data_IF_346974626187
#
_entry.id   IF_346974626187
#
_cell.length_a   1.000
_cell.length_b   1.000
_cell.length_c   1.000
_cell.angle_alpha   90.00
_cell.angle_beta   90.00
_cell.angle_gamma   90.00
#
_symmetry.space_group_name_H-M   'P 1'
#
loop_
_entity.id
_entity.type
_entity.pdbx_description
1 polymer ?
#
# COMPACT_ATOMS: atom_id res chain seq x y z
N UNK A 1 18.01 9.77 -6.88
CA UNK A 1 17.54 11.20 -6.26
C UNK A 1 16.47 10.40 -5.49
N UNK A 2 16.67 11.44 -3.74
CA UNK A 2 15.58 11.20 -3.35
C UNK A 2 14.18 11.18 -3.61
N UNK A 3 12.95 10.02 -3.33
CA UNK A 3 12.06 9.78 -3.67
C UNK A 3 11.19 10.33 -2.47
N UNK A 4 10.09 10.96 -2.71
CA UNK A 4 9.62 11.84 -1.80
C UNK A 4 7.87 11.13 -1.42
N UNK A 5 7.83 10.83 0.05
CA UNK A 5 7.26 9.91 0.39
C UNK A 5 5.91 10.48 0.85
N UNK A 6 4.91 9.87 1.25
CA UNK A 6 3.79 10.40 1.93
C UNK A 6 3.59 8.93 2.99
N UNK A 7 3.05 8.81 4.49
CA UNK A 7 3.00 8.11 5.11
C UNK A 7 1.76 7.98 5.22
N UNK A 8 0.88 6.35 4.95
CA UNK A 8 -0.62 6.46 5.29
C UNK A 8 -0.47 5.16 6.58
N UNK A 9 -0.90 5.55 7.70
CA UNK A 9 -1.05 4.87 8.79
C UNK A 9 -2.25 4.71 10.09
N UNK A 10 -2.73 3.84 10.53
CA UNK A 10 -3.09 3.89 11.85
C UNK A 10 -2.36 4.59 12.64
N UNK A 11 -2.86 5.33 14.01
CA UNK A 11 -2.70 6.57 14.94
C UNK A 11 -1.86 5.38 16.09
N UNK A 12 -2.39 3.84 16.18
CA UNK A 12 -2.07 2.97 16.62
C UNK A 12 -0.42 2.48 16.87
N UNK A 13 0.16 2.95 15.05
CA UNK A 13 1.27 2.95 14.50
C UNK A 13 1.94 3.86 14.19
N UNK A 14 1.95 5.30 14.91
CA UNK A 14 2.54 6.19 15.43
C UNK A 14 3.64 5.75 15.29
N UNK A 15 4.65 4.90 16.48
CA UNK A 15 5.21 4.74 16.77
C UNK A 15 6.61 4.48 15.92
N UNK A 16 6.09 3.43 15.01
CA UNK A 16 6.63 3.23 13.25
C UNK A 16 6.97 4.56 12.31
N UNK A 17 5.35 5.46 12.46
CA UNK A 17 5.65 6.46 11.47
C UNK A 17 6.61 7.19 11.81
N UNK A 18 6.94 7.43 13.40
CA UNK A 18 8.38 8.59 14.03
C UNK A 18 9.45 7.67 13.83
N UNK A 19 9.40 6.44 13.81
CA UNK A 19 10.95 6.20 13.86
C UNK A 19 11.51 6.18 12.23
N UNK A 20 10.62 6.32 11.26
CA UNK A 20 10.91 6.38 9.98
C UNK A 20 10.89 7.91 10.03
N UNK A 21 10.24 8.74 10.22
CA UNK A 21 10.95 9.95 9.83
C UNK A 21 11.87 10.57 10.54
N UNK A 22 12.17 9.98 12.13
CA UNK A 22 13.23 10.58 12.81
C UNK A 22 15.07 9.68 12.67
N UNK A 23 14.56 8.48 12.39
CA UNK A 23 16.07 7.83 12.38
C UNK A 23 16.48 7.21 10.69
N UNK A 24 15.75 7.69 9.50
CA UNK A 24 15.54 7.31 8.57
C UNK A 24 15.98 8.36 7.56
N UNK A 25 16.85 7.94 6.93
CA UNK A 25 17.22 9.53 5.75
C UNK A 25 15.94 9.25 4.09
N UNK A 26 15.19 9.64 4.58
CA UNK A 26 13.78 9.58 4.15
C UNK A 26 13.65 10.60 3.60
N UNK A 27 13.29 11.36 2.12
CA UNK A 27 12.76 12.84 2.09
C UNK A 27 11.01 12.45 2.43
N UNK A 28 10.39 12.77 3.01
CA UNK A 28 8.82 12.49 3.61
C UNK A 28 8.09 13.74 3.66
N UNK A 29 6.78 13.56 3.20
CA UNK A 29 6.17 14.89 3.39
C UNK A 29 4.96 14.43 4.99
N UNK A 30 5.36 14.84 6.09
CA UNK A 30 4.68 14.87 7.34
C UNK A 30 3.30 15.43 7.34
N UNK A 31 2.52 15.04 6.59
CA UNK A 31 0.81 15.84 6.40
C UNK A 31 0.30 14.65 6.58
N UNK A 32 -0.17 14.11 7.14
CA UNK A 32 -1.70 12.96 7.89
C UNK A 32 -3.04 13.81 7.77
N UNK A 33 -3.81 12.71 7.16
CA UNK A 33 -5.13 13.27 7.11
C UNK A 33 -6.00 12.95 8.34
N UNK A 34 -5.90 14.45 8.89
CA UNK A 34 -6.86 14.44 10.36
C UNK A 34 -8.03 15.11 10.82
N UNK A 35 -8.11 15.85 9.61
CA UNK A 35 -9.61 16.32 9.53
C UNK A 35 -10.56 15.07 8.45
N UNK A 36 -11.66 15.43 8.43
CA UNK A 36 -12.65 14.96 7.05
C UNK A 36 -12.94 15.95 5.96
N UNK A 37 -12.78 16.12 5.00
CA UNK A 37 -13.13 17.05 4.41
C UNK A 37 -14.83 16.87 3.98
N UNK A 38 -15.50 17.68 4.15
CA UNK A 38 -16.99 17.68 4.16
C UNK A 38 -16.93 18.06 2.62
N UNK A 39 -17.34 16.74 2.18
CA UNK A 39 -17.96 16.83 0.61
C UNK A 39 -18.68 15.51 0.49
N UNK A 40 -19.63 15.48 -0.58
CA UNK A 40 -20.80 14.09 -0.88
C UNK A 40 -20.05 13.60 -2.20
N UNK A 41 -19.33 14.70 -3.13
CA UNK A 41 -18.60 14.10 -4.44
C UNK A 41 -17.29 13.64 -3.83
N UNK A 42 -17.03 12.47 -3.61
CA UNK A 42 -16.07 11.55 -3.57
C UNK A 42 -14.40 12.07 -4.76
N UNK A 43 -14.98 12.19 -5.89
CA UNK A 43 -13.74 13.00 -6.64
C UNK A 43 -13.56 14.19 -6.51
N UNK A 44 -13.95 15.04 -5.82
CA UNK A 44 -13.57 16.22 -5.29
C UNK A 44 -12.81 15.90 -4.00
N UNK A 45 -13.65 15.10 -3.19
CA UNK A 45 -12.07 14.43 -1.83
C UNK A 45 -11.15 14.00 -2.28
N UNK A 46 -10.89 12.98 -3.67
CA UNK A 46 -9.46 12.43 -3.83
C UNK A 46 -9.00 13.67 -4.28
N UNK A 47 -9.36 14.99 -5.13
CA UNK A 47 -8.48 15.65 -6.01
C UNK A 47 -8.05 16.30 -4.48
N UNK A 48 -8.75 16.80 -3.80
CA UNK A 48 -8.37 17.29 -2.59
C UNK A 48 -7.05 17.08 -1.78
N UNK A 49 -7.74 15.98 -2.04
CA UNK A 49 -6.44 14.77 -0.67
C UNK A 49 -5.21 14.89 -1.62
N UNK A 50 -5.29 15.06 -3.15
CA UNK A 50 -4.25 14.83 -3.37
C UNK A 50 -3.58 15.93 -3.39
N UNK A 51 -3.84 16.99 -3.82
CA UNK A 51 -3.38 18.50 -3.87
C UNK A 51 -2.81 19.08 -2.40
N UNK A 52 -3.71 18.91 -1.60
CA UNK A 52 -3.31 19.39 0.12
C UNK A 52 -2.29 18.33 0.60
N UNK A 53 -2.06 17.38 0.19
CA UNK A 53 -1.23 16.22 1.46
C UNK A 53 -0.31 15.76 0.34
N UNK A 54 -0.60 15.28 -1.14
CA UNK A 54 -0.11 14.50 -1.79
C UNK A 54 0.75 14.88 -3.34
N UNK A 55 0.38 16.27 -3.53
CA UNK A 55 0.91 17.15 -4.69
C UNK A 55 2.34 16.75 -5.19
N UNK A 56 3.86 16.76 -3.82
CA UNK A 56 4.75 16.67 -4.80
C UNK A 56 5.40 14.98 -3.86
N UNK A 57 4.18 14.39 -3.63
CA UNK A 57 5.09 12.45 -3.37
C UNK A 57 4.81 11.94 -5.10
N UNK A 58 5.80 11.13 -4.58
CA UNK A 58 5.60 9.78 -5.68
C UNK A 58 5.76 8.57 -5.32
N UNK A 59 5.86 8.39 -3.79
CA UNK A 59 5.22 6.80 -2.99
C UNK A 59 4.66 6.91 -1.81
N UNK A 60 3.70 5.99 -1.90
CA UNK A 60 2.89 6.01 -0.21
C UNK A 60 3.14 5.45 0.30
N UNK A 61 3.53 5.20 1.60
CA UNK A 61 3.80 3.93 2.41
C UNK A 61 2.93 4.01 3.25
N UNK A 62 2.69 2.54 2.97
CA UNK A 62 1.18 2.17 3.48
C UNK A 62 1.48 0.99 4.75
N UNK A 63 1.72 1.61 6.53
CA UNK A 63 1.84 0.48 7.18
C UNK A 63 0.91 -0.36 7.64
N UNK A 64 1.29 -1.58 7.72
CA UNK A 64 -0.10 -2.75 7.84
C UNK A 64 0.76 -3.07 8.90
N UNK A 65 -0.40 -2.56 10.34
CA UNK A 65 -0.35 -3.15 11.48
C UNK A 65 -1.35 -3.38 11.80
N UNK A 66 -1.86 -3.79 13.22
CA UNK A 66 -2.76 -4.65 13.62
C UNK A 66 -4.32 -4.04 13.33
N UNK A 67 -4.26 -3.46 13.37
CA UNK A 67 -5.96 -2.42 13.10
C UNK A 67 -6.05 -2.19 11.72
N UNK A 68 -5.17 -2.73 10.65
CA UNK A 68 -4.91 -1.93 9.44
C UNK A 68 -6.02 -3.34 8.46
N UNK A 69 -6.97 -3.87 8.62
CA UNK A 69 -8.05 -4.49 8.14
C UNK A 69 -9.19 -3.84 7.77
N UNK A 70 -9.38 -4.16 6.20
CA UNK A 70 -11.13 -4.49 5.65
C UNK A 70 -11.85 -4.31 6.97
N UNK A 71 -11.89 -5.85 7.85
CA UNK A 71 -12.97 -6.10 8.67
C UNK A 71 -13.40 -5.14 9.98
N UNK A 72 -12.56 -3.95 10.36
CA UNK A 72 -12.94 -2.98 11.11
C UNK A 72 -14.00 -2.20 10.91
N UNK A 73 -14.39 -1.93 9.46
CA UNK A 73 -15.26 -1.33 9.07
C UNK A 73 -14.90 0.27 8.27
N UNK A 74 -15.64 0.96 7.66
CA UNK A 74 -15.29 1.96 6.67
C UNK A 74 -14.86 3.42 7.66
N UNK A 75 -15.99 3.42 8.97
CA UNK A 75 -15.66 4.23 9.78
C UNK A 75 -14.27 4.37 10.10
N UNK A 76 -13.49 3.38 11.01
CA UNK A 76 -12.57 2.94 11.42
C UNK A 76 -11.58 3.06 10.07
N UNK A 77 -11.79 3.08 8.88
CA UNK A 77 -10.74 2.83 8.13
C UNK A 77 -10.67 3.66 6.92
N UNK A 78 -11.58 4.80 7.11
CA UNK A 78 -12.02 5.89 6.33
C UNK A 78 -10.94 6.92 5.93
N UNK A 79 -10.01 7.04 6.98
CA UNK A 79 -8.50 8.31 6.49
C UNK A 79 -7.85 7.24 5.74
N UNK A 80 -7.08 6.20 5.80
CA UNK A 80 -6.02 5.39 5.35
C UNK A 80 -6.80 4.91 4.16
N UNK A 81 -7.77 4.48 3.97
CA UNK A 81 -8.71 4.26 2.64
C UNK A 81 -8.49 5.29 1.60
N UNK A 82 -9.26 6.46 2.01
CA UNK A 82 -9.09 7.51 1.00
C UNK A 82 -7.51 8.39 1.04
N UNK A 83 -6.56 7.53 1.86
CA UNK A 83 -5.31 8.01 1.36
C UNK A 83 -4.74 7.68 0.66
N UNK A 84 -5.29 6.39 0.25
CA UNK A 84 -4.99 5.02 -1.09
C UNK A 84 -5.45 5.53 -2.11
N UNK A 85 -6.59 5.54 -2.11
CA UNK A 85 -7.78 5.87 -3.25
C UNK A 85 -6.88 7.26 -4.07
N UNK A 86 -6.82 8.31 -2.40
CA UNK A 86 -6.04 9.70 -4.02
C UNK A 86 -4.67 9.01 -4.43
N UNK A 87 -3.52 8.18 -3.26
CA UNK A 87 -2.57 8.14 -4.48
C UNK A 87 -2.58 7.13 -5.47
N UNK A 88 -3.97 6.17 -5.44
CA UNK A 88 -3.91 5.57 -7.05
C UNK A 88 -4.68 6.47 -7.84
N UNK A 89 -5.42 7.14 -7.44
CA UNK A 89 -6.21 8.07 -8.53
C UNK A 89 -5.27 9.05 -9.28
N UNK A 90 -5.35 8.85 -10.36
CA UNK A 90 -5.08 9.44 -11.48
C UNK A 90 -6.09 10.38 -12.30
N UNK A 91 -5.62 11.55 -11.67
CA UNK A 91 -6.32 12.81 -12.90
C UNK A 91 -6.14 13.60 -13.39
N UNK A 92 -6.62 14.18 -14.08
CA UNK A 92 -5.42 15.39 -15.12
C UNK A 92 -5.08 16.26 -14.20
N UNK A 93 -3.45 16.29 -14.89
CA UNK A 93 -2.19 17.09 -14.17
C UNK A 93 -1.87 16.08 -12.72
N UNK A 94 -2.04 14.66 -12.73
CA UNK A 94 -1.56 14.25 -11.42
C UNK A 94 -1.64 12.83 -11.95
N UNK A 95 -0.31 12.02 -11.18
CA UNK A 95 0.39 11.01 -11.48
C UNK A 95 -0.06 10.14 -10.31
N UNK A 96 -0.57 8.51 -10.42
CA UNK A 96 -0.61 7.92 -9.35
C UNK A 96 0.32 7.74 -8.54
N UNK A 97 1.06 7.84 -7.06
CA UNK A 97 1.81 7.08 -6.46
C UNK A 97 2.24 5.77 -6.61
N UNK A 98 3.57 5.23 -6.65
CA UNK A 98 3.85 3.77 -6.23
C UNK A 98 3.09 3.59 -4.35
N UNK A 99 2.97 2.31 -4.71
CA UNK A 99 2.18 1.78 -3.07
C UNK A 99 3.17 1.33 -2.33
N UNK A 100 4.18 0.78 -1.63
CA UNK A 100 4.92 0.42 -0.40
C UNK A 100 4.01 -0.01 0.42
N UNK A 101 3.55 -1.30 1.14
CA UNK A 101 3.20 -1.72 2.39
C UNK A 101 4.59 -1.89 2.75
N UNK A 102 4.11 -1.99 4.40
CA UNK A 102 4.88 -2.49 5.23
C UNK A 102 4.30 -3.55 6.29
N UNK A 103 5.05 -4.10 6.37
CA UNK A 103 4.12 -5.20 7.37
C UNK A 103 5.07 -4.97 8.56
N UNK A 104 4.27 -4.64 9.36
CA UNK A 104 4.69 -4.22 10.84
C UNK A 104 4.66 -5.79 11.84
N UNK A 105 5.34 -5.64 12.75
CA UNK A 105 6.13 -6.89 13.44
C UNK A 105 4.93 -7.88 13.59
N UNK A 106 3.99 -6.94 14.80
CA UNK A 106 2.17 -7.56 14.74
C UNK A 106 1.89 -8.77 13.55
N UNK A 107 2.19 -8.31 12.42
CA UNK A 107 1.53 -8.89 11.58
C UNK A 107 2.25 -9.92 10.36
N UNK A 108 3.26 -10.09 10.95
CA UNK A 108 4.26 -11.12 10.31
C UNK A 108 3.45 -12.31 10.24
N UNK A 109 3.22 -12.94 11.39
CA UNK A 109 2.41 -14.58 10.97
C UNK A 109 1.57 -14.50 10.50
N UNK A 110 0.70 -13.04 10.68
CA UNK A 110 -0.27 -13.30 9.96
C UNK A 110 -0.56 -13.41 8.62
N UNK A 111 0.49 -12.25 7.79
CA UNK A 111 0.73 -12.12 6.65
C UNK A 111 1.61 -13.13 5.67
N UNK A 112 3.00 -13.49 6.40
CA UNK A 112 4.05 -14.48 6.34
C UNK A 112 3.92 -15.46 6.67
N UNK A 113 2.75 -16.33 5.94
CA UNK A 113 2.79 -17.86 6.89
C UNK A 113 3.78 -18.55 5.98
N UNK A 114 3.85 -20.32 6.54
CA UNK A 114 4.50 -21.16 5.55
C UNK A 114 4.14 -21.40 4.84
N UNK A 115 5.42 -22.34 3.95
CA UNK A 115 5.03 -22.91 2.79
C UNK A 115 4.15 -24.32 2.81
N UNK A 116 3.62 -24.41 1.79
CA UNK A 116 2.34 -25.07 1.41
C UNK A 116 2.95 -26.10 0.07
N UNK A 117 2.70 -27.41 -0.23
CA UNK A 117 2.99 -28.35 -1.46
C UNK A 117 2.02 -27.88 -2.35
N UNK A 118 2.15 -27.34 -3.20
CA UNK A 118 1.29 -27.24 -4.93
C UNK A 118 0.93 -28.09 -5.55
N UNK A 119 -0.31 -28.29 -5.46
CA UNK A 119 -0.81 -29.79 -6.30
C UNK A 119 -0.80 -29.34 -8.14
N UNK A 120 -0.18 -27.92 -8.11
CA UNK A 120 -0.91 -27.56 -9.66
C UNK A 120 1.03 -27.42 -10.42
N UNK A 121 1.38 -27.52 -9.68
CA UNK A 121 3.51 -27.14 -9.79
C UNK A 121 4.20 -28.41 -9.75
N UNK A 122 3.72 -28.90 -8.13
CA UNK A 122 4.69 -30.03 -7.85
C UNK A 122 5.55 -29.68 -6.40
N UNK A 123 5.32 -28.51 -6.77
CA UNK A 123 6.69 -27.12 -5.87
C UNK A 123 6.10 -26.81 -4.61
N UNK A 124 6.93 -26.39 -3.60
CA UNK A 124 6.31 -25.65 -2.66
C UNK A 124 5.77 -24.32 -2.70
N UNK A 125 5.34 -23.23 -2.25
CA UNK A 125 5.24 -21.83 -2.49
C UNK A 125 4.93 -21.04 -1.18
N UNK A 126 5.27 -19.82 -1.30
CA UNK A 126 5.06 -18.76 0.10
C UNK A 126 3.62 -18.63 -0.22
N UNK A 127 3.07 -18.77 1.32
CA UNK A 127 1.55 -18.08 1.19
C UNK A 127 1.84 -16.79 2.06
N UNK A 128 1.22 -15.69 0.84
CA UNK A 128 1.04 -14.14 1.92
C UNK A 128 -0.29 -14.15 1.63
N UNK A 129 -0.57 -13.94 2.85
CA UNK A 129 -2.06 -13.52 3.36
C UNK A 129 -2.44 -12.12 2.94
N UNK A 130 -2.76 -11.61 2.14
CA UNK A 130 -2.78 -9.97 1.98
C UNK A 130 -4.85 -10.37 1.54
N UNK A 131 -5.13 -10.27 2.16
CA UNK A 131 -7.29 -9.85 2.04
C UNK A 131 -7.57 -9.18 2.88
N UNK A 132 -9.04 -8.92 2.96
CA UNK A 132 -9.96 -8.09 4.11
C UNK A 132 -9.73 -8.38 5.33
N UNK A 133 -8.87 -9.62 5.91
CA UNK A 133 -8.17 -9.46 7.31
C UNK A 133 -7.41 -8.94 7.62
N UNK A 134 -6.78 -8.24 6.88
CA UNK A 134 -5.42 -8.20 7.27
C UNK A 134 -5.07 -6.95 6.47
N UNK A 135 -5.83 -6.19 5.50
CA UNK A 135 -5.24 -5.07 4.99
C UNK A 135 -6.84 -4.69 4.80
N UNK A 136 -6.38 -3.16 3.82
CA UNK A 136 -7.78 -2.26 3.53
C UNK A 136 -8.08 -2.83 2.33
N UNK A 137 -9.51 -3.23 1.51
CA UNK A 137 -9.75 -3.32 0.44
C UNK A 137 -8.48 -3.33 -0.75
N UNK A 138 -8.10 -1.54 -0.70
CA UNK A 138 -7.85 -0.67 -1.79
C UNK A 138 -6.58 -1.08 -1.96
N UNK A 139 -6.14 -1.76 -0.90
CA UNK A 139 -4.00 -2.62 -0.78
C UNK A 139 -4.46 -3.94 -1.35
N UNK A 140 -5.39 -4.63 -1.02
CA UNK A 140 -5.43 -5.96 -1.17
C UNK A 140 -5.66 -6.48 -2.58
N UNK A 141 -6.54 -5.52 -3.58
CA UNK A 141 -6.98 -5.52 -4.88
C UNK A 141 -5.95 -5.23 -5.30
N UNK A 142 -5.53 -4.14 -5.25
CA UNK A 142 -3.82 -3.36 -5.92
C UNK A 142 -2.56 -4.21 -6.27
N UNK A 143 -2.90 -5.11 -4.88
CA UNK A 143 -1.57 -6.31 -4.19
C UNK A 143 -1.86 -7.62 -5.46
N UNK A 144 -3.05 -7.66 -5.51
CA UNK A 144 -3.81 -9.20 -6.71
C UNK A 144 -4.39 -8.70 -7.64
N UNK A 145 -4.20 -7.92 -8.21
CA UNK A 145 -4.86 -7.37 -9.25
C UNK A 145 -5.66 -8.69 -10.49
N UNK A 146 -4.47 -9.19 -10.68
CA UNK A 146 -4.23 -10.51 -12.41
C UNK A 146 -5.33 -11.54 -11.69
N UNK A 147 -6.34 -11.96 -12.12
CA UNK A 147 -6.49 -13.39 -12.07
C UNK A 147 -5.70 -14.26 -12.61
N UNK A 148 -4.92 -15.36 -11.26
CA UNK A 148 -4.47 -16.37 -11.85
C UNK A 148 -5.01 -17.23 -13.03
N UNK A 149 -4.47 -17.75 -13.82
CA UNK A 149 -4.97 -18.41 -15.03
C UNK A 149 -4.85 -20.13 -14.32
N UNK A 150 -6.27 -20.50 -14.56
CA UNK A 150 -6.24 -21.80 -14.03
C UNK A 150 -5.44 -22.85 -14.38
N UNK A 151 -4.10 -23.19 -15.02
CA UNK A 151 -2.63 -23.52 -14.71
C UNK A 151 -1.84 -23.01 -14.13
N UNK A 152 -1.73 -21.68 -13.18
CA UNK A 152 -0.34 -21.00 -12.45
C UNK A 152 -0.94 -20.97 -11.16
N UNK A 153 0.09 -21.01 -10.73
CA UNK A 153 -0.26 -21.15 -8.99
C UNK A 153 0.14 -20.17 -7.71
N UNK A 154 0.74 -19.03 -8.75
CA UNK A 154 1.44 -17.79 -8.09
C UNK A 154 1.33 -16.68 -8.64
N UNK A 155 1.04 -15.62 -8.32
CA UNK A 155 1.40 -14.08 -8.90
C UNK A 155 2.88 -13.82 -8.59
N UNK A 156 3.29 -13.19 -9.82
CA UNK A 156 4.75 -12.92 -9.93
C UNK A 156 4.73 -11.15 -9.33
N UNK A 157 5.73 -10.75 -9.22
CA UNK A 157 5.63 -9.16 -9.42
C UNK A 157 5.78 -8.07 -10.17
N UNK A 158 5.71 -8.72 -11.25
CA UNK A 158 4.73 -8.11 -12.54
C UNK A 158 3.43 -8.32 -12.79
N UNK A 159 2.70 -8.52 -11.57
CA UNK A 159 1.33 -9.24 -11.48
C UNK A 159 0.50 -8.20 -10.47
N UNK A 160 1.68 -7.59 -9.63
CA UNK A 160 1.65 -7.04 -8.59
C UNK A 160 1.87 -5.04 -8.60
N UNK A 161 0.84 -4.42 -8.63
CA UNK A 161 1.38 -2.66 -8.63
C UNK A 161 1.86 -2.31 -7.34
N UNK A 162 1.12 -2.98 -5.81
CA UNK A 162 1.75 -2.51 -4.71
C UNK A 162 2.99 -3.41 -4.58
N UNK A 163 4.22 -2.75 -3.72
CA UNK A 163 4.74 -3.62 -3.41
C UNK A 163 4.75 -3.96 -1.78
N UNK A 164 5.43 -5.47 -1.22
CA UNK A 164 5.70 -5.36 -0.03
C UNK A 164 6.64 -5.62 0.72
N UNK A 165 6.75 -5.40 2.08
CA UNK A 165 8.02 -5.94 2.57
C UNK A 165 7.58 -5.66 3.87
N UNK A 166 8.19 -6.87 4.89
CA UNK A 166 8.43 -6.95 6.58
C UNK A 166 8.92 -5.44 6.81
N UNK A 167 8.67 -4.76 8.25
CA UNK A 167 9.26 -3.75 8.89
C UNK A 167 10.84 -4.21 8.98
N UNK A 168 11.18 -5.93 9.19
CA UNK A 168 12.94 -5.57 9.24
C UNK A 168 13.91 -5.28 8.29
N UNK A 169 13.26 -6.15 6.89
CA UNK A 169 13.83 -5.72 5.64
C UNK A 169 13.63 -4.66 5.32
N UNK A 170 12.99 -3.72 5.47
CA UNK A 170 12.58 -2.60 5.38
C UNK A 170 13.30 -1.16 5.65
N UNK A 171 14.04 -1.87 7.23
CA UNK A 171 14.94 -0.94 8.09
C UNK A 171 16.66 -1.18 7.54
N UNK A 172 16.52 -1.99 6.79
CA UNK A 172 18.23 -2.39 6.46
C UNK A 172 18.18 -1.71 5.14
N UNK A 173 17.09 -1.65 4.34
CA UNK A 173 17.08 -1.05 2.46
C UNK A 173 15.95 -0.20 2.45
N UNK A 174 15.70 0.92 3.28
CA UNK A 174 14.65 1.68 2.63
C UNK A 174 14.39 2.15 0.94
N UNK A 175 15.63 2.64 0.59
CA UNK A 175 15.44 2.84 -1.18
C UNK A 175 15.39 2.44 -1.78
N UNK A 176 15.72 0.36 -1.72
CA UNK A 176 15.60 -0.33 -2.60
C UNK A 176 13.91 -0.25 -2.37
N UNK A 177 13.39 -0.63 -1.72
CA UNK A 177 11.70 -0.57 -1.54
C UNK A 177 11.08 0.14 -2.13
N UNK A 178 11.46 1.57 -1.73
CA UNK A 178 11.02 2.80 -2.30
C UNK A 178 10.97 2.75 -3.89
N UNK A 179 12.30 2.70 -4.25
CA UNK A 179 12.43 2.65 -6.00
C UNK A 179 11.89 1.33 -6.16
N UNK A 180 11.36 0.37 -6.15
CA UNK A 180 10.82 -0.60 -6.95
C UNK A 180 9.35 0.21 -6.84
N UNK A 181 9.22 0.35 -5.77
CA UNK A 181 7.15 1.25 -5.46
C UNK A 181 6.99 2.35 -6.47
N UNK A 182 7.79 3.24 -6.70
CA UNK A 182 8.44 4.03 -8.09
C UNK A 182 7.82 3.33 -8.90
N UNK A 183 8.88 2.48 -9.55
CA UNK A 183 8.85 2.18 -10.78
C UNK A 183 7.62 1.32 -11.30
N UNK A 184 6.79 0.73 -10.21
CA UNK A 184 5.44 0.26 -10.68
C UNK A 184 4.94 1.34 -10.96
N UNK A 185 4.61 2.90 -11.00
CA UNK A 185 3.84 3.83 -11.73
C UNK A 185 3.89 3.97 -13.28
N UNK A 186 5.02 3.35 -13.99
CA UNK A 186 5.35 3.31 -15.22
C UNK A 186 5.10 2.06 -16.05
N UNK A 187 4.95 1.09 -14.83
CA UNK A 187 4.77 -0.39 -15.07
C UNK A 187 3.81 -0.58 -16.11
N UNK A 188 3.19 -1.49 -16.83
CA UNK A 188 2.07 -1.42 -17.52
C UNK A 188 0.53 -2.34 -16.60
N UNK A 189 1.03 -2.73 -15.51
CA UNK A 189 0.37 -2.94 -14.43
C UNK A 189 -0.82 -2.04 -13.70
N UNK A 190 0.31 -0.50 -13.74
CA UNK A 190 -0.51 0.33 -13.09
C UNK A 190 -1.56 0.99 -14.16
N UNK A 191 -1.94 0.16 -15.01
CA UNK A 191 -3.25 0.54 -15.55
C UNK A 191 -4.22 -0.33 -15.47
N UNK A 192 -4.07 -1.25 -14.87
CA UNK A 192 -4.99 -1.92 -13.93
C UNK A 192 -5.72 -1.73 -12.34
N UNK A 193 -5.11 -0.77 -11.87
CA UNK A 193 -5.09 -0.75 -10.47
C UNK A 193 -6.92 0.11 -10.48
N UNK A 194 -7.44 -0.31 -9.31
CA UNK A 194 -8.92 -0.19 -8.94
C UNK A 194 -8.53 0.75 -7.36
N UNK A 195 -9.01 1.81 -7.85
CA UNK A 195 -8.74 3.45 -7.25
C UNK A 195 -10.17 3.00 -5.86
N UNK A 196 -11.02 2.63 -6.16
CA UNK A 196 -12.11 2.38 -5.26
C UNK A 196 -12.68 0.98 -5.90
N UNK A 197 -12.18 -0.30 -5.34
CA UNK A 197 -12.75 -1.22 -5.37
C UNK A 197 -14.11 -1.76 -4.40
N UNK A 198 -14.75 -2.42 -5.04
CA UNK A 198 -16.38 -2.92 -4.52
C UNK A 198 -15.98 -3.84 -3.42
#
# INVERSE_FOLDING_TARGET
MARKCFISFKTEDIAYKNYIQNNMNIDMIDKSLNEPIFSNDEDYILDKIRKDYLSDTTVTIHLIGSNSSEDKGFQEQRFIKRELQASLYNGQGNTKNGILGIVLPAMHDNIYRDSFDCSICGGSHNYVGINDTTTIKEFNVNYYIQNVASNKCSWTEDERYCVLVKWDDFIVNPEKYIEMSFEKRSHPIANKTKVRPQ
#
